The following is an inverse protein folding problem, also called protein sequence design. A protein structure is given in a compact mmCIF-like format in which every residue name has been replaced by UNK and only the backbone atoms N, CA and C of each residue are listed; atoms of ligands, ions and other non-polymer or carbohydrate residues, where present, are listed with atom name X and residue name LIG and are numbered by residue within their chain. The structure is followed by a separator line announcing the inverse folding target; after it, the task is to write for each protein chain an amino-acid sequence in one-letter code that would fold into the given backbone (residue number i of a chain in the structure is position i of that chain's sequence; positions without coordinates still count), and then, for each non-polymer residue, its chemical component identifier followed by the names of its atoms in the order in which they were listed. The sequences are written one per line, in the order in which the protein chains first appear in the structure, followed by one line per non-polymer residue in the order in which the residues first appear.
data_IF_943811586696
#
_entry.id   IF_943811586696
#
_cell.length_a   1.000
_cell.length_b   1.000
_cell.length_c   1.000
_cell.angle_alpha   90.00
_cell.angle_beta   90.00
_cell.angle_gamma   90.00
#
_symmetry.space_group_name_H-M   'P 1'
#
loop_
_entity.id
_entity.type
_entity.pdbx_description
1 polymer ?
#
# COMPACT_ATOMS: atom_id res chain seq x y z
N UNK A 1 -15.02 47.95 19.25
CA UNK A 1 -15.35 46.60 19.15
C UNK A 1 -15.92 45.94 20.02
N UNK A 2 -17.23 45.28 19.48
CA UNK A 2 -17.77 44.46 21.20
C UNK A 2 -16.96 43.26 20.36
N UNK A 3 -17.29 42.54 21.85
CA UNK A 3 -16.25 41.67 22.32
C UNK A 3 -16.97 40.52 21.65
N UNK A 4 -18.60 40.19 21.29
CA UNK A 4 -19.15 39.20 19.97
C UNK A 4 -18.03 39.38 18.70
N UNK A 5 -17.83 40.52 18.06
CA UNK A 5 -17.02 40.43 17.15
C UNK A 5 -15.62 39.59 17.24
N UNK A 6 -14.67 40.00 18.03
CA UNK A 6 -14.13 39.37 18.59
C UNK A 6 -13.89 37.68 18.85
N UNK A 7 -14.97 37.50 19.44
CA UNK A 7 -15.39 35.85 18.98
C UNK A 7 -15.59 35.24 17.64
N UNK A 8 -16.59 35.93 17.28
CA UNK A 8 -16.72 35.82 15.33
C UNK A 8 -15.56 35.39 14.89
N UNK A 9 -14.36 36.37 14.85
CA UNK A 9 -13.02 36.65 14.11
C UNK A 9 -12.37 35.39 14.59
N UNK A 10 -11.83 35.18 15.60
CA UNK A 10 -11.15 34.32 16.29
C UNK A 10 -11.62 32.46 16.02
N UNK A 11 -13.26 32.30 15.96
CA UNK A 11 -13.38 31.34 15.43
C UNK A 11 -13.50 30.74 13.80
N UNK A 12 -13.68 31.89 13.28
CA UNK A 12 -13.29 31.92 11.76
C UNK A 12 -11.82 31.51 11.51
N UNK A 13 -11.10 32.81 12.37
CA UNK A 13 -9.22 31.97 11.95
C UNK A 13 -8.88 30.68 12.49
N UNK A 14 -9.76 29.76 13.67
CA UNK A 14 -9.66 28.45 14.46
C UNK A 14 -10.01 27.60 12.82
N UNK A 15 -11.46 27.79 12.04
CA UNK A 15 -11.80 26.75 11.14
C UNK A 15 -10.74 27.41 9.91
N UNK A 16 -10.27 28.08 9.42
CA UNK A 16 -9.07 28.55 8.51
C UNK A 16 -8.19 27.74 8.72
N UNK A 17 -7.08 27.87 9.69
CA UNK A 17 -6.24 27.12 10.43
C UNK A 17 -6.75 25.34 10.39
N UNK A 18 -7.78 24.74 10.93
CA UNK A 18 -8.24 23.66 10.44
C UNK A 18 -8.40 23.00 9.21
N UNK A 19 -9.04 24.03 8.37
CA UNK A 19 -8.99 23.65 6.72
C UNK A 19 -7.67 23.30 6.49
N UNK A 20 -6.99 24.68 6.49
CA UNK A 20 -5.61 24.46 5.74
C UNK A 20 -4.10 23.43 6.24
N UNK A 21 -4.69 23.16 7.69
CA UNK A 21 -4.01 21.79 8.25
C UNK A 21 -4.72 20.49 7.42
N UNK A 22 -5.52 20.44 7.41
CA UNK A 22 -6.68 19.42 6.18
C UNK A 22 -5.99 19.27 4.85
N UNK A 23 -6.29 20.26 4.52
CA UNK A 23 -5.72 19.94 3.14
C UNK A 23 -4.27 19.52 3.13
N UNK A 24 -3.36 20.59 4.19
CA UNK A 24 -2.01 20.25 4.13
C UNK A 24 -1.80 18.22 4.45
N UNK A 25 -2.72 17.97 5.05
CA UNK A 25 -2.58 16.94 5.01
C UNK A 25 -2.91 15.51 4.34
N UNK A 26 -3.83 15.69 3.09
CA UNK A 26 -4.44 15.73 1.85
C UNK A 26 -3.36 15.73 0.91
N UNK A 27 -2.47 16.27 0.86
CA UNK A 27 -1.78 16.63 -0.15
C UNK A 27 -0.36 16.04 0.41
N UNK A 28 -0.20 15.87 1.37
CA UNK A 28 1.13 15.00 2.10
C UNK A 28 0.82 13.55 1.29
N UNK A 29 -0.52 12.96 1.67
CA UNK A 29 -0.79 11.44 1.07
C UNK A 29 -0.62 11.72 -0.20
N UNK A 30 -1.02 12.52 -1.29
CA UNK A 30 -1.04 12.09 -2.82
C UNK A 30 -0.11 12.34 -3.34
N UNK A 31 0.76 13.40 -2.21
CA UNK A 31 2.37 13.44 -2.85
C UNK A 31 3.51 12.52 -2.59
N UNK A 32 3.06 11.56 -1.36
CA UNK A 32 3.75 10.48 -1.28
C UNK A 32 3.85 9.25 -1.74
N UNK A 33 2.10 9.07 -2.59
CA UNK A 33 1.27 8.31 -3.30
C UNK A 33 1.94 8.25 -4.50
N UNK A 34 2.39 9.71 -4.72
CA UNK A 34 2.92 9.62 -6.47
C UNK A 34 4.34 9.16 -6.26
N UNK A 35 5.14 8.90 -5.26
CA UNK A 35 6.43 8.30 -5.29
C UNK A 35 6.35 6.72 -5.70
N UNK A 36 5.12 6.09 -5.64
CA UNK A 36 4.59 5.02 -5.25
C UNK A 36 4.32 4.81 -6.76
N UNK A 37 3.41 5.34 -7.48
CA UNK A 37 2.57 4.94 -8.64
C UNK A 37 3.60 4.73 -9.64
N UNK A 38 4.66 5.16 -10.00
CA UNK A 38 5.84 5.13 -11.10
C UNK A 38 5.71 3.44 -10.69
N UNK A 39 6.20 2.63 -9.42
CA UNK A 39 6.66 1.42 -9.17
C UNK A 39 5.34 0.56 -8.82
N UNK A 40 4.48 0.70 -9.25
CA UNK A 40 2.91 0.07 -9.30
C UNK A 40 2.60 0.07 -10.67
N UNK A 41 2.71 1.20 -11.36
CA UNK A 41 2.37 1.02 -12.99
C UNK A 41 3.18 -0.34 -13.00
N UNK A 42 4.53 -0.23 -13.52
CA UNK A 42 5.32 -0.44 -13.42
C UNK A 42 5.05 -2.49 -12.89
N UNK A 43 4.68 -2.59 -11.95
CA UNK A 43 4.71 -3.78 -11.31
C UNK A 43 3.40 -4.69 -11.79
N UNK A 44 2.34 -3.56 -12.14
CA UNK A 44 0.71 -3.96 -12.27
C UNK A 44 1.21 -4.67 -14.30
N UNK A 45 2.24 -3.80 -14.56
CA UNK A 45 2.06 -4.24 -16.02
C UNK A 45 3.00 -5.56 -16.09
N UNK A 46 4.15 -5.93 -15.39
CA UNK A 46 4.46 -7.35 -15.28
C UNK A 46 3.83 -8.47 -14.89
N UNK A 47 2.97 -7.97 -13.42
CA UNK A 47 1.92 -9.41 -13.30
C UNK A 47 0.87 -9.35 -14.32
N UNK A 48 0.45 -8.31 -15.04
CA UNK A 48 -0.92 -8.39 -15.76
C UNK A 48 -0.35 -9.49 -17.30
N UNK A 49 0.92 -9.08 -17.43
CA UNK A 49 1.62 -10.07 -18.68
C UNK A 49 2.09 -11.66 -18.27
N UNK A 50 2.22 -11.22 -17.17
CA UNK A 50 2.74 -13.08 -16.37
C UNK A 50 1.50 -13.78 -16.21
N UNK A 51 0.23 -12.93 -15.75
CA UNK A 51 -1.22 -13.99 -15.12
C UNK A 51 -1.87 -13.90 -17.03
N UNK A 52 -1.81 -13.16 -17.97
CA UNK A 52 -2.16 -13.70 -19.43
C UNK A 52 -1.16 -15.19 -19.61
N UNK A 53 0.03 -15.26 -19.57
CA UNK A 53 0.77 -16.30 -19.80
C UNK A 53 0.39 -17.54 -18.93
N UNK A 54 -0.33 -17.24 -17.42
CA UNK A 54 -0.52 -18.32 -17.00
C UNK A 54 -1.84 -18.83 -17.31
N UNK A 55 -2.47 -17.87 -17.62
CA UNK A 55 -4.32 -18.00 -18.22
C UNK A 55 -4.17 -19.04 -19.41
N UNK A 56 -2.77 -18.75 -20.52
CA UNK A 56 -3.08 -19.73 -21.36
C UNK A 56 -2.39 -21.00 -21.14
N UNK A 57 -1.70 -21.28 -20.23
CA UNK A 57 -1.49 -22.74 -19.85
C UNK A 57 -2.43 -23.44 -19.04
N UNK A 58 -3.37 -22.97 -18.27
CA UNK A 58 -4.39 -23.57 -17.26
C UNK A 58 -5.78 -23.74 -17.48
N UNK A 59 -6.15 -23.22 -18.87
CA UNK A 59 -7.70 -23.10 -19.25
C UNK A 59 -8.50 -24.64 -18.82
N UNK A 60 -7.24 -25.54 -18.31
CA UNK A 60 -8.74 -26.46 -17.78
C UNK A 60 -8.82 -26.33 -16.25
N UNK A 61 -8.46 -25.81 -15.13
CA UNK A 61 -8.68 -25.36 -13.84
C UNK A 61 -9.70 -24.22 -13.70
N UNK A 62 -11.06 -24.41 -13.83
CA UNK A 62 -11.97 -23.42 -13.62
C UNK A 62 -11.70 -22.30 -12.39
N UNK A 63 -11.23 -23.29 -11.29
CA UNK A 63 -11.71 -22.27 -9.79
C UNK A 63 -9.72 -21.07 -9.88
N UNK A 64 -8.77 -21.57 -10.48
CA UNK A 64 -7.52 -21.17 -10.55
C UNK A 64 -7.52 -20.43 -11.78
N UNK A 65 -8.22 -20.52 -13.03
CA UNK A 65 -8.43 -19.07 -14.07
C UNK A 65 -9.28 -18.46 -13.41
N UNK A 66 -10.53 -18.51 -12.79
CA UNK A 66 -11.19 -17.40 -12.27
C UNK A 66 -10.56 -16.36 -11.48
N UNK A 67 -9.97 -17.11 -10.67
CA UNK A 67 -9.06 -16.41 -9.54
C UNK A 67 -7.91 -15.57 -10.06
N UNK A 68 -7.04 -16.01 -11.10
CA UNK A 68 -6.44 -15.34 -12.22
C UNK A 68 -6.77 -14.31 -12.76
N UNK A 69 -8.19 -14.38 -13.58
CA UNK A 69 -8.63 -13.47 -14.66
C UNK A 69 -9.40 -12.79 -13.19
N UNK A 70 -9.36 -12.77 -12.18
CA UNK A 70 -10.77 -11.63 -11.82
C UNK A 70 -9.50 -10.99 -10.97
N UNK A 71 -8.13 -11.09 -10.70
CA UNK A 71 -6.92 -10.06 -10.22
C UNK A 71 -5.97 -9.17 -11.55
N UNK A 72 -6.47 -10.39 -12.57
CA UNK A 72 -5.82 -9.15 -13.94
C UNK A 72 -7.06 -8.38 -14.06
N UNK A 73 -8.20 -8.60 -14.04
CA UNK A 73 -9.45 -7.67 -14.08
C UNK A 73 -9.03 -6.24 -13.27
N UNK A 74 -9.12 -7.04 -11.84
CA UNK A 74 -9.16 -5.81 -10.99
C UNK A 74 -7.42 -4.56 -11.53
N UNK A 75 -6.42 -5.50 -11.52
CA UNK A 75 -4.89 -4.54 -12.04
C UNK A 75 -5.27 -3.84 -13.07
N UNK A 76 -5.90 -4.41 -13.84
CA UNK A 76 -6.51 -3.34 -15.33
C UNK A 76 -7.36 -2.22 -14.93
N UNK A 77 -8.10 -2.04 -14.03
CA UNK A 77 -9.10 -1.05 -13.42
C UNK A 77 -8.33 -0.02 -12.86
N UNK A 78 -7.44 -0.52 -12.08
CA UNK A 78 -6.75 0.30 -11.34
C UNK A 78 -6.10 1.46 -11.90
N UNK A 79 -5.51 0.61 -13.01
CA UNK A 79 -4.20 1.27 -14.24
C UNK A 79 -4.05 2.78 -13.88
N UNK A 80 -5.68 3.38 -14.02
CA UNK A 80 -6.22 4.50 -14.59
C UNK A 80 -7.21 5.17 -13.33
N UNK A 81 -7.06 4.44 -11.89
CA UNK A 81 -8.14 4.59 -11.18
C UNK A 81 -7.46 5.74 -10.31
N UNK A 82 -8.23 5.83 -9.18
CA UNK A 82 -8.08 6.51 -8.01
C UNK A 82 -7.11 5.30 -6.74
N UNK A 83 -6.32 6.38 -6.06
CA UNK A 83 -5.22 6.04 -5.07
C UNK A 83 -5.71 4.98 -4.47
N UNK A 84 -6.86 4.73 -3.66
CA UNK A 84 -7.62 3.61 -2.99
C UNK A 84 -7.53 1.99 -4.04
N UNK A 85 -7.97 2.72 -5.18
CA UNK A 85 -7.85 1.44 -6.22
C UNK A 85 -6.69 0.96 -6.62
N UNK A 86 -6.15 1.51 -6.68
CA UNK A 86 -4.43 1.43 -7.00
C UNK A 86 -4.08 0.44 -5.53
N UNK A 87 -4.33 0.82 -4.47
CA UNK A 87 -3.76 0.55 -3.18
C UNK A 87 -4.72 -0.75 -3.03
N UNK A 88 -5.54 -1.06 -3.13
CA UNK A 88 -6.46 -2.28 -3.14
C UNK A 88 -5.85 -3.31 -4.01
N UNK A 89 -5.61 -2.94 -5.30
CA UNK A 89 -5.41 -3.71 -6.47
C UNK A 89 -3.61 -4.28 -6.26
N UNK A 90 -3.09 -3.88 -5.39
CA UNK A 90 -1.92 -3.95 -4.78
C UNK A 90 -1.84 -4.76 -3.66
N UNK A 91 -2.62 -4.53 -3.10
CA UNK A 91 -3.12 -5.72 -1.44
C UNK A 91 -3.66 -7.31 -1.90
N UNK A 92 -4.55 -6.56 -2.94
CA UNK A 92 -4.74 -8.04 -3.75
C UNK A 92 -3.99 -9.23 -4.55
N UNK A 93 -2.86 -8.42 -5.22
CA UNK A 93 -1.67 -9.20 -5.58
C UNK A 93 -0.58 -9.60 -4.72
N UNK A 94 -0.67 -9.03 -3.49
CA UNK A 94 0.19 -9.03 -2.45
C UNK A 94 -0.41 -10.61 -1.94
N UNK A 95 -1.88 -10.22 -1.58
CA UNK A 95 -2.42 -11.48 -0.65
C UNK A 95 -2.37 -12.63 -1.95
N UNK A 96 -2.71 -12.72 -3.37
CA UNK A 96 -2.44 -13.88 -4.26
C UNK A 96 -1.02 -14.12 -4.09
N UNK A 97 0.26 -13.47 -3.95
CA UNK A 97 1.49 -14.14 -3.75
C UNK A 97 1.70 -14.75 -2.67
N UNK A 98 1.26 -14.27 -1.49
CA UNK A 98 1.17 -14.89 -0.19
C UNK A 98 0.25 -16.42 0.02
N UNK A 99 -0.45 -16.71 -1.20
CA UNK A 99 -1.42 -17.70 -1.30
C UNK A 99 -1.19 -19.21 -1.75
N UNK A 100 -1.15 -19.70 -0.66
CA UNK A 100 -1.31 -21.62 -1.59
C UNK A 100 -0.40 -21.84 -2.75
N UNK A 101 -1.70 -21.83 -3.23
CA UNK A 101 -1.31 -21.56 -5.15
C UNK A 101 -0.22 -20.94 -5.42
N UNK A 102 0.42 -20.23 -5.02
CA UNK A 102 1.74 -19.86 -5.63
C UNK A 102 3.26 -20.36 -4.55
N UNK A 103 2.80 -21.33 -4.06
CA UNK A 103 3.83 -22.27 -3.19
C UNK A 103 3.63 -23.74 -3.76
N UNK A 104 2.36 -24.20 -4.39
CA UNK A 104 2.56 -25.22 -5.15
C UNK A 104 2.96 -25.53 -6.01
N UNK A 105 3.63 -26.89 -5.97
CA UNK A 105 4.77 -27.88 -7.58
C UNK A 105 4.01 -28.10 -8.51
N UNK A 106 2.24 -27.93 -8.60
CA UNK A 106 1.79 -28.01 -9.27
C UNK A 106 1.82 -27.06 -10.36
N UNK A 107 2.12 -26.06 -10.19
CA UNK A 107 2.05 -24.53 -11.05
C UNK A 107 3.05 -23.94 -11.32
N UNK A 108 4.61 -24.63 -11.81
CA UNK A 108 5.68 -24.27 -11.72
C UNK A 108 5.80 -23.18 -12.49
N UNK A 109 5.32 -22.43 -13.22
CA UNK A 109 5.20 -21.16 -13.84
C UNK A 109 4.34 -19.77 -12.69
N UNK A 110 3.64 -20.31 -12.06
CA UNK A 110 3.86 -19.54 -11.31
C UNK A 110 4.21 -19.33 -9.78
N UNK A 111 5.57 -19.74 -9.94
CA UNK A 111 6.56 -19.74 -8.93
C UNK A 111 7.33 -18.72 -9.48
N UNK A 112 7.67 -18.85 -10.93
CA UNK A 112 8.06 -17.68 -11.67
C UNK A 112 7.88 -16.46 -11.53
N UNK A 113 6.36 -16.13 -11.11
CA UNK A 113 5.83 -14.85 -11.02
C UNK A 113 6.20 -14.46 -9.30
N UNK A 114 6.86 -15.67 -8.27
CA UNK A 114 6.85 -15.40 -6.83
C UNK A 114 7.76 -14.32 -6.85
N UNK A 115 8.78 -14.88 -6.34
CA UNK A 115 9.81 -13.81 -6.31
C UNK A 115 10.05 -13.38 -7.74
N UNK A 116 10.30 -12.26 -8.28
CA UNK A 116 10.28 -11.78 -9.25
C UNK A 116 11.48 -11.53 -9.83
N UNK A 117 12.39 -12.51 -9.59
CA UNK A 117 13.57 -12.67 -9.04
C UNK A 117 14.59 -13.38 -10.37
N UNK A 118 13.86 -12.77 -11.73
CA UNK A 118 14.57 -13.24 -13.02
C UNK A 118 15.48 -12.04 -13.37
N UNK A 119 14.82 -10.75 -12.76
CA UNK A 119 15.84 -9.57 -12.85
C UNK A 119 16.53 -9.40 -12.17
N UNK A 120 17.80 -9.30 -12.01
CA UNK A 120 19.14 -9.10 -11.53
C UNK A 120 18.67 -9.13 -10.07
N UNK A 121 19.00 -9.79 -9.13
CA UNK A 121 18.68 -9.83 -7.74
C UNK A 121 19.05 -8.88 -6.53
N UNK A 122 20.37 -8.16 -7.62
CA UNK A 122 20.38 -6.38 -6.95
C UNK A 122 19.61 -5.39 -7.06
N UNK A 123 19.05 -5.24 -8.28
CA UNK A 123 18.16 -4.17 -8.67
C UNK A 123 16.73 -4.63 -8.02
N UNK A 124 16.03 -5.94 -7.62
CA UNK A 124 14.47 -6.13 -6.99
C UNK A 124 15.28 -5.77 -5.33
N UNK A 125 16.15 -6.05 -4.98
CA UNK A 125 16.25 -6.31 -3.53
C UNK A 125 16.27 -4.35 -3.24
N UNK A 126 16.79 -3.80 -3.80
CA UNK A 126 17.03 -2.16 -4.07
C UNK A 126 15.34 -1.80 -4.43
N UNK A 127 14.84 -1.97 -5.46
CA UNK A 127 13.26 -1.78 -5.76
C UNK A 127 12.21 -2.06 -4.74
N UNK A 128 12.56 -3.69 -4.39
CA UNK A 128 11.39 -3.67 -3.24
C UNK A 128 11.94 -2.92 -1.75
N UNK A 129 13.27 -2.91 -1.52
CA UNK A 129 12.84 -1.90 -0.43
C UNK A 129 12.69 -0.38 -0.49
N UNK A 130 12.80 0.30 -1.91
CA UNK A 130 12.39 1.22 -1.63
C UNK A 130 10.68 1.46 -1.55
N UNK A 131 10.51 0.74 -2.49
CA UNK A 131 8.83 0.52 -2.31
C UNK A 131 8.59 0.01 -1.04
N UNK A 132 9.09 -0.63 -0.17
CA UNK A 132 8.58 -0.80 0.90
C UNK A 132 8.82 0.65 1.77
N UNK A 133 9.73 1.45 1.67
CA UNK A 133 10.04 2.50 2.67
C UNK A 133 8.91 3.55 1.83
N UNK A 134 8.75 3.59 0.79
CA UNK A 134 7.99 4.71 0.26
C UNK A 134 5.83 3.89 1.29
N UNK A 135 5.82 2.86 0.86
CA UNK A 135 4.17 2.53 1.60
C UNK A 135 4.72 2.59 2.91
N UNK A 136 5.45 2.07 4.05
CA UNK A 136 5.63 3.05 5.22
C UNK A 136 5.21 4.62 4.92
N UNK A 137 5.98 5.38 4.55
CA UNK A 137 5.35 7.08 4.30
C UNK A 137 4.31 7.19 3.55
N UNK A 138 3.61 6.84 2.79
CA UNK A 138 2.09 6.79 2.45
C UNK A 138 1.26 6.24 3.72
N UNK A 139 1.32 4.97 4.01
CA UNK A 139 0.80 4.62 5.32
C UNK A 139 0.67 6.01 6.24
N UNK A 140 1.64 6.30 6.38
CA UNK A 140 1.88 7.13 8.27
C UNK A 140 0.76 8.16 7.52
N UNK A 141 1.08 9.15 6.03
CA UNK A 141 0.54 10.30 5.70
C UNK A 141 -1.00 9.79 5.87
N UNK A 142 -1.49 8.93 5.28
CA UNK A 142 -2.54 8.56 4.94
C UNK A 142 -3.42 8.51 6.26
N UNK A 143 -2.42 7.40 7.48
CA UNK A 143 -3.18 7.28 8.78
C UNK A 143 -3.49 8.62 9.36
N UNK A 144 -2.66 9.35 9.61
CA UNK A 144 -2.64 10.89 9.63
C UNK A 144 -3.78 11.66 9.37
N UNK A 145 -4.08 11.60 8.13
CA UNK A 145 -5.36 11.97 7.39
C UNK A 145 -6.82 11.62 7.74
N UNK A 146 -6.48 10.41 7.69
CA UNK A 146 -7.78 9.48 8.60
C UNK A 146 -7.99 9.41 9.54
N UNK A 147 -7.11 9.86 10.85
CA UNK A 147 -7.47 10.32 11.84
C UNK A 147 -8.12 11.59 12.07
N UNK A 148 -7.55 12.54 11.21
CA UNK A 148 -7.93 13.82 11.20
C UNK A 148 -9.10 14.15 10.66
N UNK A 149 -9.65 12.82 9.84
CA UNK A 149 -11.26 12.65 9.02
C UNK A 149 -12.31 12.41 10.49
N UNK A 150 -11.77 11.87 11.61
CA UNK A 150 -12.67 11.83 13.17
C UNK A 150 -12.22 12.50 13.92
N UNK A 151 -11.61 13.16 14.00
CA UNK A 151 -11.03 13.95 15.28
C UNK A 151 -11.80 14.89 15.50
N UNK A 152 -12.64 15.31 16.85
CA UNK A 152 -13.06 16.54 17.04
C UNK A 152 -11.92 17.81 17.55
N UNK A 153 -12.27 19.31 17.29
CA UNK A 153 -13.43 18.95 16.30
C UNK A 153 -13.14 19.49 14.50
N UNK A 154 -11.85 18.77 14.19
CA UNK A 154 -11.43 18.94 12.99
C UNK A 154 -12.61 17.87 11.69
N UNK A 155 -13.36 17.00 12.09
CA UNK A 155 -14.01 15.95 11.38
C UNK A 155 -15.44 17.15 11.29
N UNK A 156 -15.90 17.86 12.23
CA UNK A 156 -16.97 19.09 11.94
C UNK A 156 -16.60 19.70 10.46
N UNK A 157 -15.12 20.36 10.37
CA UNK A 157 -14.99 21.19 9.17
C UNK A 157 -14.22 19.87 7.86
N UNK A 158 -14.13 18.92 8.48
CA UNK A 158 -13.99 17.62 7.24
C UNK A 158 -15.49 17.72 6.51
N UNK A 159 -16.49 17.34 7.34
CA UNK A 159 -17.87 17.52 7.07
C UNK A 159 -18.35 18.53 5.96
N UNK A 160 -18.12 19.78 6.52
CA UNK A 160 -18.63 20.98 6.30
C UNK A 160 -17.88 21.07 4.49
N UNK A 161 -16.43 20.62 4.25
CA UNK A 161 -15.99 20.96 3.27
C UNK A 161 -15.64 19.79 2.51
N UNK A 162 -16.25 18.49 2.82
CA UNK A 162 -15.92 17.72 1.62
C UNK A 162 -15.03 16.73 1.59
N UNK A 163 -14.53 16.83 2.78
CA UNK A 163 -13.33 16.13 3.02
C UNK A 163 -13.70 14.57 3.79
N UNK A 164 -14.13 13.92 2.62
CA UNK A 164 -15.40 12.63 3.21
C UNK A 164 -14.44 11.15 3.27
N UNK A 165 -13.73 11.44 2.08
CA UNK A 165 -12.94 9.87 1.53
C UNK A 165 -11.75 9.85 2.29
N UNK A 166 -12.07 8.64 3.28
CA UNK A 166 -10.53 8.59 3.91
C UNK A 166 -9.46 7.35 2.55
N UNK A 167 -7.98 7.03 3.25
CA UNK A 167 -7.30 6.39 1.85
C UNK A 167 -6.99 4.90 2.69
N UNK A 168 -6.95 4.14 1.51
CA UNK A 168 -7.06 2.85 1.94
C UNK A 168 -5.00 2.60 2.22
N UNK A 169 -5.18 1.97 2.98
CA UNK A 169 -3.59 1.67 3.65
C UNK A 169 -3.28 -0.07 2.83
N UNK A 170 -2.01 0.31 2.25
CA UNK A 170 -1.02 -0.91 1.98
C UNK A 170 -0.92 -1.54 2.88
N UNK A 171 -1.36 -3.07 2.55
CA UNK A 171 -1.38 -4.09 4.03
C UNK A 171 0.05 -4.90 4.05
N UNK A 172 0.67 -4.91 5.04
CA UNK A 172 1.76 -5.64 5.09
C UNK A 172 1.63 -7.34 5.06
N UNK A 173 2.18 -7.90 4.24
CA UNK A 173 2.18 -9.12 3.96
C UNK A 173 2.75 -9.86 5.07
N UNK A 174 2.49 -10.73 5.68
CA UNK A 174 3.13 -11.43 7.17
C UNK A 174 4.39 -11.94 6.72
N UNK A 175 4.68 -12.07 5.78
CA UNK A 175 6.57 -13.16 4.77
C UNK A 175 7.27 -12.15 5.54
N UNK A 176 7.48 -10.85 5.93
CA UNK A 176 8.49 -10.29 6.61
C UNK A 176 8.29 -10.24 8.22
N UNK A 177 7.34 -10.25 8.88
CA UNK A 177 7.54 -10.05 10.20
C UNK A 177 8.14 -10.66 11.08
N UNK A 178 9.04 -11.76 10.80
CA UNK A 178 10.09 -12.87 11.37
C UNK A 178 11.37 -12.52 11.30
N UNK A 179 12.07 -10.87 11.41
CA UNK A 179 13.14 -11.02 11.74
C UNK A 179 13.51 -10.37 13.25
N UNK A 180 13.00 -11.15 14.17
CA UNK A 180 13.37 -11.04 15.37
C UNK A 180 14.55 -10.86 15.62
N UNK A 181 14.72 -9.32 16.55
CA UNK A 181 16.41 -9.03 16.98
C UNK A 181 16.78 -10.04 18.13
N UNK A 182 16.10 -11.10 18.29
CA UNK A 182 16.45 -12.15 18.80
C UNK A 182 17.81 -12.87 18.09
N UNK A 183 17.49 -13.47 16.67
CA UNK A 183 18.45 -14.28 15.90
C UNK A 183 19.80 -13.35 15.75
N UNK A 184 19.79 -12.10 15.76
CA UNK A 184 21.14 -11.69 16.02
C UNK A 184 22.18 -11.90 17.26
N UNK A 185 20.98 -11.41 18.84
CA UNK A 185 21.35 -12.21 20.04
C UNK A 185 21.76 -13.01 19.93
N UNK A 186 20.79 -13.94 19.54
CA UNK A 186 21.02 -15.83 19.51
C UNK A 186 22.57 -16.04 18.70
N UNK A 187 23.17 -14.90 17.73
CA UNK A 187 24.25 -15.70 17.24
C UNK A 187 25.39 -14.84 17.64
N UNK A 188 24.94 -14.16 18.45
CA UNK A 188 26.24 -13.01 18.77
C UNK A 188 26.37 -13.52 20.63
N UNK A 189 25.62 -14.35 21.40
CA UNK A 189 25.26 -15.25 22.61
C UNK A 189 26.26 -16.49 21.85
N UNK A 190 26.13 -17.77 20.88
CA UNK A 190 26.78 -18.61 20.77
C UNK A 190 28.42 -18.34 19.80
N UNK A 191 28.37 -16.95 19.54
CA UNK A 191 29.66 -17.00 19.29
C UNK A 191 30.79 -16.60 20.70
N UNK A 192 29.68 -15.98 21.75
CA UNK A 192 30.66 -15.70 23.09
C UNK A 192 30.76 -16.91 24.05
N UNK A 193 29.80 -17.63 23.82
CA UNK A 193 30.32 -19.21 25.01
C UNK A 193 30.84 -20.12 24.54
N UNK A 194 31.43 -19.99 23.17
CA UNK A 194 32.71 -21.16 22.74
C UNK A 194 34.35 -20.03 22.68
N UNK A 195 34.33 -19.52 23.73
CA UNK A 195 35.56 -19.03 24.24
C UNK A 195 35.93 -19.41 25.67
#
# INVERSE_FOLDING_TARGET
MSTGLIVILVIIGLVILMYNNLNSSKNRVEKSFSNIDVYLEERFDKISALLEQTLTAYDHEEKTFEQISALRTGINNAKNGSINEKVNAENQISAFMASPLMKSEAYPELKSIGPLSVITANETIKSEANLSAARRQYNNNATSYNTSLTAFPTSIIAGIFGFNTPYELFKVTEGKKERPMSAASDYLNRKFENR
#
